data_IF_123951532474
#
_entry.id   IF_123951532474
#
_cell.length_a   1.000
_cell.length_b   1.000
_cell.length_c   1.000
_cell.angle_alpha   90.00
_cell.angle_beta   90.00
_cell.angle_gamma   90.00
#
_symmetry.space_group_name_H-M   'P 1'
#
loop_
_entity.id
_entity.type
_entity.pdbx_description
1 polymer ?
#
# COMPACT_ATOMS: atom_id res chain seq x y z
N UNK A 1 -20.73 -16.88 -4.55
CA UNK A 1 -20.36 -17.15 -3.69
C UNK A 1 -21.32 -16.47 -2.09
N UNK A 2 -21.91 -17.68 -1.78
CA UNK A 2 -22.72 -17.19 -0.62
C UNK A 2 -22.31 -17.65 0.61
N UNK A 3 -21.17 -18.19 1.03
CA UNK A 3 -20.62 -18.66 1.76
C UNK A 3 -20.29 -17.44 3.31
N UNK A 4 -20.57 -17.82 4.51
CA UNK A 4 -20.00 -16.67 5.69
C UNK A 4 -18.41 -17.07 5.63
N UNK A 5 -17.80 -15.84 6.34
CA UNK A 5 -16.18 -15.79 6.45
C UNK A 5 -15.96 -16.95 7.14
N UNK A 6 -17.08 -17.62 8.02
CA UNK A 6 -16.83 -18.52 8.79
C UNK A 6 -16.75 -20.26 8.04
N UNK A 7 -17.66 -20.36 7.32
CA UNK A 7 -17.86 -21.38 6.40
C UNK A 7 -16.60 -21.04 5.05
N UNK A 8 -16.25 -19.58 4.88
CA UNK A 8 -14.87 -19.64 3.56
C UNK A 8 -13.97 -20.29 4.16
N UNK A 9 -13.59 -20.32 5.61
CA UNK A 9 -12.66 -20.48 6.24
C UNK A 9 -12.42 -21.74 5.98
N UNK A 10 -13.34 -22.84 6.27
CA UNK A 10 -13.34 -24.29 6.11
C UNK A 10 -13.02 -24.70 4.79
N UNK A 11 -14.07 -24.17 3.80
CA UNK A 11 -13.76 -24.46 2.03
C UNK A 11 -12.49 -23.51 1.07
N UNK A 12 -11.53 -22.80 2.10
CA UNK A 12 -10.50 -22.07 1.35
C UNK A 12 -9.37 -23.36 1.87
N UNK A 13 -9.98 -24.09 2.88
CA UNK A 13 -8.35 -25.21 3.74
C UNK A 13 -7.66 -24.33 4.23
N UNK A 14 -6.77 -24.79 4.25
CA UNK A 14 -4.91 -24.57 4.76
C UNK A 14 -4.42 -24.72 3.57
N UNK A 15 -2.85 -24.24 4.00
CA UNK A 15 -1.73 -24.56 2.91
C UNK A 15 -1.32 -26.25 2.10
N UNK A 16 -1.75 -27.16 3.78
CA UNK A 16 -1.33 -28.38 2.95
C UNK A 16 -3.04 -28.94 2.51
N UNK A 17 -4.19 -28.35 2.55
CA UNK A 17 -5.47 -29.27 2.17
C UNK A 17 -6.05 -28.27 1.66
N UNK A 18 -5.96 -28.07 0.36
CA UNK A 18 -6.91 -27.28 -0.02
C UNK A 18 -8.44 -27.77 -0.32
N UNK A 19 -9.37 -26.63 0.03
CA UNK A 19 -10.62 -27.43 0.00
C UNK A 19 -11.11 -26.59 -0.79
N UNK A 20 -12.79 -26.90 -1.80
CA UNK A 20 -13.16 -26.52 -2.57
C UNK A 20 -15.16 -25.99 -2.27
N UNK A 21 -15.38 -25.14 -2.65
CA UNK A 21 -16.71 -24.40 -2.41
C UNK A 21 -17.34 -24.74 -3.39
N UNK A 22 -18.90 -25.18 -2.64
CA UNK A 22 -19.49 -25.86 -4.02
C UNK A 22 -19.96 -24.84 -4.63
N UNK A 23 -19.61 -23.53 -4.84
CA UNK A 23 -20.23 -22.50 -5.68
C UNK A 23 -19.38 -22.16 -6.56
N UNK A 24 -18.06 -22.76 -6.63
CA UNK A 24 -17.15 -22.70 -7.71
C UNK A 24 -17.36 -22.92 -9.23
N UNK A 25 -18.40 -24.28 -9.23
CA UNK A 25 -18.48 -24.43 -10.72
C UNK A 25 -19.97 -24.58 -10.96
N UNK A 26 -20.65 -22.85 -10.69
CA UNK A 26 -22.04 -22.76 -10.88
C UNK A 26 -21.86 -21.94 -12.65
N UNK A 27 -23.04 -22.60 -13.21
CA UNK A 27 -23.01 -21.81 -14.38
C UNK A 27 -22.78 -20.44 -14.25
N UNK A 28 -21.79 -20.30 -15.46
CA UNK A 28 -21.20 -18.75 -15.85
C UNK A 28 -22.41 -17.65 -15.98
N UNK A 29 -23.49 -17.94 -16.93
CA UNK A 29 -24.47 -17.33 -16.91
C UNK A 29 -25.55 -16.94 -15.43
N UNK A 30 -25.81 -17.96 -14.57
CA UNK A 30 -25.74 -17.47 -13.43
C UNK A 30 -25.33 -16.88 -12.46
N UNK A 31 -23.90 -16.59 -12.14
CA UNK A 31 -23.02 -15.95 -12.07
C UNK A 31 -23.15 -14.51 -12.37
N UNK A 32 -23.01 -13.98 -13.66
CA UNK A 32 -23.52 -12.95 -14.43
C UNK A 32 -24.91 -12.59 -13.67
N UNK A 33 -25.53 -13.27 -13.73
CA UNK A 33 -26.69 -12.61 -13.49
C UNK A 33 -26.73 -12.38 -11.48
N UNK A 34 -26.99 -13.27 -10.96
CA UNK A 34 -26.33 -13.13 -9.18
C UNK A 34 -25.53 -11.71 -9.64
N UNK A 35 -24.24 -11.93 -10.93
CA UNK A 35 -23.16 -10.05 -10.02
C UNK A 35 -24.15 -9.32 -10.59
N UNK A 36 -25.24 -8.93 -11.64
CA UNK A 36 -25.99 -8.19 -12.28
C UNK A 36 -26.92 -7.61 -10.82
N UNK A 37 -27.38 -8.86 -9.94
CA UNK A 37 -28.94 -8.23 -8.97
C UNK A 37 -27.56 -7.73 -7.36
N UNK A 38 -26.59 -8.49 -7.44
CA UNK A 38 -25.55 -7.60 -6.63
C UNK A 38 -25.54 -6.06 -7.17
N UNK A 39 -25.18 -6.06 -8.03
CA UNK A 39 -24.72 -4.88 -8.70
C UNK A 39 -25.99 -3.60 -8.38
N UNK A 40 -27.47 -4.19 -8.82
CA UNK A 40 -28.78 -3.48 -8.50
C UNK A 40 -29.20 -3.72 -7.14
N UNK A 41 -28.47 -3.78 -6.07
CA UNK A 41 -28.45 -3.65 -4.71
C UNK A 41 -29.76 -4.39 -3.84
N UNK A 42 -30.15 -5.38 -4.90
CA UNK A 42 -30.85 -6.38 -4.24
C UNK A 42 -30.41 -7.87 -3.04
N UNK A 43 -29.51 -7.86 -2.80
CA UNK A 43 -28.84 -8.23 -1.93
C UNK A 43 -28.58 -7.47 -0.25
N UNK A 44 -28.58 -8.10 0.63
CA UNK A 44 -27.97 -7.43 1.63
C UNK A 44 -26.15 -7.88 1.82
N UNK A 45 -25.77 -7.06 2.80
CA UNK A 45 -23.86 -6.92 2.88
C UNK A 45 -23.93 -8.59 3.39
N UNK A 46 -22.87 -8.93 2.89
CA UNK A 46 -22.27 -10.47 3.41
C UNK A 46 -23.23 -11.73 2.30
N UNK A 47 -24.19 -11.50 1.92
CA UNK A 47 -24.82 -12.39 1.34
C UNK A 47 -24.29 -13.34 0.27
N UNK A 48 -23.75 -12.24 -0.67
CA UNK A 48 -22.93 -12.59 -1.37
C UNK A 48 -21.43 -11.94 -1.97
N UNK A 49 -20.50 -12.63 -2.61
CA UNK A 49 -19.33 -12.12 -2.96
C UNK A 49 -18.85 -12.83 -4.43
N UNK A 50 -18.33 -11.98 -5.07
CA UNK A 50 -17.63 -12.39 -6.68
C UNK A 50 -16.30 -13.06 -5.94
N UNK A 51 -15.80 -13.55 -6.70
CA UNK A 51 -14.45 -14.50 -6.17
C UNK A 51 -13.96 -15.01 -8.11
N UNK A 52 -12.25 -14.40 -7.95
CA UNK A 52 -11.70 -15.12 -8.82
C UNK A 52 -11.62 -16.77 -8.92
N UNK A 53 -11.60 -17.28 -10.13
CA UNK A 53 -11.30 -19.09 -10.25
C UNK A 53 -9.74 -19.26 -10.93
N UNK A 54 -9.11 -19.16 -9.73
CA UNK A 54 -7.74 -19.13 -9.90
C UNK A 54 -7.02 -20.88 -9.62
N UNK A 55 -6.64 -21.10 -8.67
CA UNK A 55 -5.88 -22.38 -8.08
C UNK A 55 -6.15 -22.57 -6.64
N UNK A 56 -7.26 -23.56 -6.44
CA UNK A 56 -7.01 -23.71 -5.00
C UNK A 56 -5.74 -24.78 -4.63
N UNK A 57 -4.86 -25.24 -5.14
CA UNK A 57 -4.01 -25.67 -5.12
C UNK A 57 -2.47 -25.22 -4.98
N UNK A 58 -2.81 -23.73 -4.98
CA UNK A 58 -1.43 -22.76 -4.48
C UNK A 58 -0.94 -22.62 -3.62
N UNK A 59 0.28 -22.64 -3.37
CA UNK A 59 1.15 -22.44 -2.06
C UNK A 59 0.58 -20.92 -1.62
N UNK A 60 0.26 -19.88 -2.38
CA UNK A 60 0.01 -18.52 -2.30
C UNK A 60 -1.24 -18.64 -2.07
N UNK A 61 -1.51 -18.01 -0.87
CA UNK A 61 -3.35 -17.95 -0.28
C UNK A 61 -4.09 -16.65 -0.93
N UNK A 62 -3.24 -15.90 -1.84
CA UNK A 62 -3.80 -15.05 -2.38
C UNK A 62 -4.48 -15.24 -3.92
N UNK A 63 -3.74 -16.60 -4.09
CA UNK A 63 -4.30 -17.23 -5.57
C UNK A 63 -5.63 -18.18 -5.74
N UNK A 64 -6.27 -18.64 -4.43
CA UNK A 64 -7.17 -19.50 -3.67
C UNK A 64 -8.29 -18.78 -3.86
N UNK A 65 -8.79 -18.82 -4.89
CA UNK A 65 -10.18 -18.00 -5.31
C UNK A 65 -10.04 -16.64 -4.89
N UNK A 66 -9.63 -15.63 -4.69
CA UNK A 66 -9.66 -14.50 -3.94
C UNK A 66 -10.94 -13.71 -4.52
N UNK A 67 -11.39 -12.76 -3.35
CA UNK A 67 -12.62 -12.00 -3.58
C UNK A 67 -12.17 -11.43 -4.43
N UNK A 68 -13.24 -10.84 -5.22
CA UNK A 68 -12.64 -9.41 -6.19
C UNK A 68 -14.08 -8.38 -5.89
N UNK A 69 -15.15 -8.53 -5.59
CA UNK A 69 -15.99 -7.56 -5.27
C UNK A 69 -16.97 -8.38 -4.26
N UNK A 70 -17.14 -7.28 -3.43
CA UNK A 70 -18.49 -7.12 -2.24
C UNK A 70 -19.32 -6.36 -2.09
N UNK A 71 -20.70 -6.67 -1.45
CA UNK A 71 -21.46 -5.59 -1.21
C UNK A 71 -21.05 -4.46 -0.32
N UNK A 72 -21.54 -3.65 0.12
CA UNK A 72 -20.90 -2.46 0.35
C UNK A 72 -22.28 -1.55 0.76
N UNK A 73 -23.06 -1.08 1.48
CA UNK A 73 -24.07 0.27 1.55
C UNK A 73 -23.26 1.03 2.04
N UNK A 74 -22.64 1.81 1.88
CA UNK A 74 -21.76 3.14 2.33
C UNK A 74 -22.06 4.40 1.51
N UNK A 75 -22.13 5.50 2.34
CA UNK A 75 -22.07 6.52 1.25
C UNK A 75 -20.11 7.28 0.98
N UNK A 76 -20.23 6.85 -0.68
CA UNK A 76 -19.14 7.39 -1.29
C UNK A 76 -18.55 8.62 -1.32
N UNK A 77 -17.15 9.23 -0.75
CA UNK A 77 -17.63 10.69 -0.14
C UNK A 77 -16.76 11.58 -1.59
N UNK A 78 -17.29 10.98 -3.32
CA UNK A 78 -17.24 11.45 -4.63
C UNK A 78 -18.14 10.82 -5.14
N UNK A 79 -18.73 9.41 -4.86
CA UNK A 79 -19.96 8.70 -5.61
C UNK A 79 -21.67 8.87 -5.05
N UNK A 80 -21.19 9.36 -3.25
CA UNK A 80 -22.68 9.01 -2.65
C UNK A 80 -23.23 7.35 -2.47
N UNK A 81 -24.02 7.44 -2.69
CA UNK A 81 -24.87 5.96 -2.74
C UNK A 81 -25.15 5.47 -3.78
N UNK A 82 -24.27 5.94 -5.20
CA UNK A 82 -24.34 5.07 -6.86
C UNK A 82 -24.11 3.73 -6.98
N UNK A 83 -23.12 3.42 -5.91
CA UNK A 83 -22.46 1.91 -5.89
C UNK A 83 -23.22 1.02 -4.62
N UNK A 84 -23.52 -0.09 -4.98
CA UNK A 84 -23.67 -0.95 -3.70
C UNK A 84 -22.35 -2.04 -3.64
N UNK A 85 -21.65 -1.92 -4.56
CA UNK A 85 -20.74 -3.45 -5.04
C UNK A 85 -19.01 -2.31 -5.03
N UNK A 86 -18.12 -3.05 -3.82
CA UNK A 86 -16.57 -2.67 -4.76
C UNK A 86 -15.81 -3.16 -4.23
N UNK A 87 -14.84 -3.17 -5.18
CA UNK A 87 -13.86 -4.26 -6.16
C UNK A 87 -13.02 -4.07 -4.63
N UNK A 88 -12.06 -5.77 -4.40
CA UNK A 88 -10.97 -5.78 -3.22
C UNK A 88 -9.90 -4.97 -3.66
N UNK A 89 -8.97 -4.35 -3.01
CA UNK A 89 -8.02 -3.64 -3.24
C UNK A 89 -6.88 -3.99 -4.59
N UNK A 90 -6.36 -5.85 -4.29
CA UNK A 90 -5.75 -6.68 -5.28
C UNK A 90 -6.45 -6.89 -6.22
N UNK A 91 -7.77 -6.24 -6.70
CA UNK A 91 -8.63 -6.09 -8.07
C UNK A 91 -8.67 -5.20 -8.28
N UNK A 92 -8.63 -4.00 -7.49
CA UNK A 92 -8.74 -2.57 -7.90
C UNK A 92 -7.43 -2.01 -8.71
N UNK A 93 -6.70 -2.06 -7.78
CA UNK A 93 -5.35 -1.49 -8.25
C UNK A 93 -5.03 -2.10 -9.23
N UNK A 94 -4.28 -3.46 -9.82
CA UNK A 94 -3.42 -3.48 -11.08
C UNK A 94 -4.61 -2.90 -12.16
N UNK A 95 -6.34 -2.49 -12.30
CA UNK A 95 -6.85 -2.34 -13.26
C UNK A 95 -6.64 -0.73 -13.29
N UNK A 96 -6.60 -0.06 -12.32
CA UNK A 96 -6.38 1.45 -12.30
C UNK A 96 -4.89 1.78 -12.72
N UNK A 97 -3.73 1.24 -12.49
CA UNK A 97 -2.73 1.34 -12.97
C UNK A 97 -2.17 1.15 -14.03
N UNK A 98 -2.93 0.19 -15.02
CA UNK A 98 -3.20 -0.03 -16.20
C UNK A 98 -3.74 1.44 -17.21
N UNK A 99 -5.26 1.90 -16.35
CA UNK A 99 -5.88 2.58 -16.87
C UNK A 99 -4.70 4.02 -17.20
N UNK A 100 -4.19 4.17 -15.73
CA UNK A 100 -3.21 5.72 -15.79
C UNK A 100 -2.08 5.37 -16.60
N UNK A 101 -1.84 4.36 -17.44
CA UNK A 101 -0.88 4.09 -17.98
C UNK A 101 0.99 3.82 -17.06
N UNK A 102 0.33 3.74 -15.45
CA UNK A 102 1.48 3.11 -14.98
C UNK A 102 2.53 2.33 -15.08
N UNK A 103 3.83 2.49 -15.35
CA UNK A 103 4.64 1.18 -16.20
C UNK A 103 5.19 0.55 -14.82
N UNK A 104 5.62 1.15 -13.78
CA UNK A 104 5.87 0.64 -12.42
C UNK A 104 5.41 0.86 -11.78
N UNK A 105 4.61 -0.11 -11.00
CA UNK A 105 4.03 0.18 -9.59
C UNK A 105 4.97 -0.28 -8.70
N UNK A 106 5.22 0.59 -7.86
CA UNK A 106 5.86 0.43 -6.63
C UNK A 106 5.58 0.26 -5.30
N UNK A 107 5.41 -0.30 -4.77
CA UNK A 107 4.94 -0.74 -3.11
C UNK A 107 6.02 -1.64 -2.07
N UNK A 108 5.81 -1.73 -0.96
CA UNK A 108 6.84 -2.51 0.25
C UNK A 108 6.40 -3.81 -0.12
N UNK A 109 7.89 -4.76 0.72
CA UNK A 109 7.79 -6.13 0.66
C UNK A 109 6.46 -7.30 1.37
N UNK A 110 5.24 -6.25 1.92
CA UNK A 110 4.31 -6.73 2.31
C UNK A 110 3.22 -7.79 1.49
N UNK A 111 3.47 -6.20 0.00
CA UNK A 111 2.87 -6.97 -1.31
C UNK A 111 3.59 -8.39 -2.28
N UNK A 112 4.78 -8.52 -1.65
CA UNK A 112 5.21 -9.53 -2.78
C UNK A 112 4.28 -10.88 -2.63
N UNK A 113 3.68 -11.33 -1.73
CA UNK A 113 2.95 -12.42 -2.08
C UNK A 113 1.84 -12.08 -2.69
N UNK A 114 1.24 -10.63 -2.99
CA UNK A 114 0.24 -10.09 -3.50
C UNK A 114 0.46 -10.02 -4.78
N UNK A 115 2.04 -9.76 -5.63
CA UNK A 115 1.97 -9.52 -7.09
C UNK A 115 1.50 -10.74 -8.06
N UNK A 116 1.91 -12.35 -7.78
CA UNK A 116 1.17 -13.09 -8.24
C UNK A 116 -0.21 -12.92 -8.85
N UNK A 117 -1.23 -12.43 -7.87
CA UNK A 117 -2.29 -11.74 -8.01
C UNK A 117 -2.49 -10.94 -8.72
N UNK A 118 -1.62 -9.83 -8.42
CA UNK A 118 -1.46 -8.54 -9.27
C UNK A 118 -1.39 -8.88 -11.18
N UNK A 119 -0.66 -10.34 -11.59
CA UNK A 119 -0.17 -10.49 -12.53
C UNK A 119 -1.37 -11.13 -13.19
N UNK A 120 -1.84 -11.69 -12.39
CA UNK A 120 -2.90 -12.42 -13.02
C UNK A 120 -4.06 -11.73 -13.17
N UNK A 121 -4.56 -10.90 -12.73
CA UNK A 121 -5.54 -9.41 -13.00
C UNK A 121 -5.37 -9.01 -14.47
N UNK A 122 -4.07 -8.72 -14.46
CA UNK A 122 -3.47 -7.75 -15.60
C UNK A 122 -3.33 -8.88 -16.64
N UNK A 123 -3.57 -10.02 -16.45
CA UNK A 123 -3.35 -10.78 -17.81
C UNK A 123 -4.54 -11.42 -18.29
N UNK A 124 -5.56 -11.25 -17.25
CA UNK A 124 -6.97 -11.79 -17.67
C UNK A 124 -8.23 -10.79 -17.33
N UNK A 125 -7.58 -9.22 -17.67
CA UNK A 125 -8.69 -8.39 -17.93
C UNK A 125 -8.05 -7.71 -19.45
N UNK A 126 -9.16 -7.02 -20.20
CA UNK A 126 -8.55 -6.69 -21.25
C UNK A 126 -8.84 -4.90 -20.73
N UNK A 127 -7.47 -4.71 -20.66
CA UNK A 127 -6.95 -3.53 -21.03
C UNK A 127 -6.20 -2.96 -22.16
N UNK A 128 -6.80 -1.64 -22.73
CA UNK A 128 -6.47 -1.36 -23.97
C UNK A 128 -4.95 -0.90 -23.88
N UNK A 129 -3.96 -0.87 -22.85
CA UNK A 129 -2.77 0.03 -22.89
C UNK A 129 -1.70 -0.93 -21.97
N UNK A 130 -0.51 -0.50 -21.74
CA UNK A 130 0.21 -1.16 -21.52
C UNK A 130 0.37 -1.40 -19.67
N UNK A 131 0.52 -2.90 -19.66
CA UNK A 131 0.33 -3.69 -18.62
C UNK A 131 1.51 -3.43 -17.77
N UNK A 132 1.56 -2.70 -16.61
CA UNK A 132 2.21 -2.24 -15.62
C UNK A 132 2.77 -3.30 -14.81
N UNK A 133 3.96 -3.01 -14.58
CA UNK A 133 5.21 -3.96 -13.55
C UNK A 133 4.90 -3.76 -11.88
N UNK A 134 4.39 -4.82 -10.70
CA UNK A 134 4.64 -4.45 -10.03
C UNK A 134 5.90 -4.38 -9.01
N UNK A 135 6.89 -3.99 -8.36
CA UNK A 135 8.01 -3.58 -7.76
C UNK A 135 7.92 -3.40 -6.07
N UNK A 136 8.52 -4.17 -5.51
CA UNK A 136 8.50 -4.29 -4.24
C UNK A 136 9.57 -3.63 -3.46
N UNK A 137 9.85 -3.24 -2.61
CA UNK A 137 11.19 -2.58 -1.56
C UNK A 137 10.68 -2.59 -0.34
N UNK A 138 11.96 -3.51 0.80
CA UNK A 138 11.92 -2.92 1.93
C UNK A 138 11.18 -1.52 2.42
N UNK A 139 10.98 -1.90 3.68
CA UNK A 139 10.61 -0.69 3.99
C UNK A 139 12.00 0.23 4.92
N UNK A 140 11.91 1.84 4.97
CA UNK A 140 13.02 1.94 5.74
C UNK A 140 12.72 2.13 6.86
N UNK A 141 13.55 1.28 7.81
CA UNK A 141 14.07 0.77 9.10
C UNK A 141 14.96 2.14 9.73
N UNK A 142 14.39 3.08 10.64
CA UNK A 142 15.84 4.21 11.27
C UNK A 142 15.67 3.50 13.08
N UNK A 143 16.63 3.66 13.48
CA UNK A 143 16.96 3.12 15.10
C UNK A 143 16.25 4.46 16.15
N UNK A 144 16.27 4.09 17.15
CA UNK A 144 15.85 4.86 18.09
C UNK A 144 14.75 5.84 17.73
N UNK A 145 13.46 5.17 16.42
CA UNK A 145 12.36 5.64 15.84
C UNK A 145 11.61 5.22 15.60
N UNK A 146 10.67 5.86 15.77
CA UNK A 146 8.83 4.92 15.68
C UNK A 146 8.21 5.15 14.26
N UNK A 147 8.56 4.06 13.60
CA UNK A 147 7.99 4.50 12.13
C UNK A 147 6.40 4.25 12.37
N UNK A 148 5.98 3.56 13.21
CA UNK A 148 4.79 2.99 13.57
C UNK A 148 3.71 3.86 13.21
N UNK A 149 2.73 4.51 12.11
CA UNK A 149 1.62 5.36 12.00
C UNK A 149 0.82 5.21 13.39
N UNK A 150 0.03 3.54 13.84
CA UNK A 150 -0.53 3.23 14.87
C UNK A 150 -0.21 3.98 16.37
N UNK A 151 1.07 3.85 16.82
CA UNK A 151 2.11 4.53 17.77
C UNK A 151 1.87 5.73 17.69
N UNK A 152 2.40 6.28 16.42
CA UNK A 152 2.20 7.58 16.45
C UNK A 152 1.17 8.66 16.35
N UNK A 153 -0.04 8.32 15.73
CA UNK A 153 -1.13 8.67 15.88
C UNK A 153 -1.41 8.78 17.56
N UNK A 154 -1.32 7.68 18.48
CA UNK A 154 -1.82 7.76 19.75
C UNK A 154 -0.76 8.77 20.46
N UNK A 155 0.07 9.04 20.06
CA UNK A 155 0.87 10.17 20.47
C UNK A 155 0.17 11.67 20.49
N UNK A 156 -0.21 11.51 19.10
CA UNK A 156 -1.22 13.06 19.02
C UNK A 156 -2.45 12.62 19.45
N UNK A 157 -3.14 11.77 19.57
CA UNK A 157 -4.95 11.85 20.60
C UNK A 157 -4.84 11.49 21.93
N UNK A 158 -3.54 11.16 22.24
CA UNK A 158 -3.39 11.54 23.90
C UNK A 158 -2.76 12.47 24.25
N UNK A 159 -2.02 13.73 23.64
CA UNK A 159 -2.27 14.88 23.74
C UNK A 159 -0.25 14.75 24.62
N UNK A 160 0.34 13.74 23.67
CA UNK A 160 1.96 14.16 24.15
C UNK A 160 2.56 14.43 23.09
N UNK A 161 1.98 15.22 22.14
CA UNK A 161 2.83 15.61 21.24
C UNK A 161 1.73 17.22 21.02
N UNK A 162 2.32 18.15 20.34
CA UNK A 162 1.11 19.31 19.34
C UNK A 162 0.86 18.88 18.39
N UNK A 163 0.66 17.90 17.46
CA UNK A 163 0.61 17.35 16.22
C UNK A 163 0.83 16.36 15.59
N UNK A 164 1.12 16.59 14.54
CA UNK A 164 1.61 15.45 13.46
C UNK A 164 3.01 16.05 12.83
N UNK A 165 3.14 17.60 13.17
CA UNK A 165 4.05 18.45 12.84
C UNK A 165 5.25 18.74 13.67
N UNK A 166 4.94 18.27 14.95
CA UNK A 166 5.94 17.97 15.93
C UNK A 166 6.94 18.21 15.97
N UNK A 167 8.05 18.90 16.50
CA UNK A 167 10.04 18.84 16.17
C UNK A 167 9.85 17.18 16.47
N UNK A 168 9.11 16.84 17.28
CA UNK A 168 9.89 15.62 18.35
C UNK A 168 9.25 13.92 16.86
N UNK A 169 8.17 14.32 15.99
CA UNK A 169 7.80 13.28 15.10
C UNK A 169 8.58 13.29 14.01
N UNK A 170 8.73 11.94 13.73
CA UNK A 170 9.40 11.45 12.40
C UNK A 170 8.67 11.82 10.91
N UNK A 171 7.76 12.90 11.22
CA UNK A 171 7.18 12.86 10.00
C UNK A 171 8.00 14.12 9.14
N UNK A 172 7.71 14.28 8.16
CA UNK A 172 8.13 15.31 6.96
C UNK A 172 8.16 16.66 7.50
N UNK A 173 7.07 17.16 8.18
CA UNK A 173 6.39 18.10 8.96
C UNK A 173 7.07 18.65 9.89
N UNK A 174 7.62 17.31 10.69
CA UNK A 174 7.89 17.43 12.09
C UNK A 174 9.73 17.72 11.76
N UNK A 175 10.22 16.68 11.04
CA UNK A 175 11.51 16.97 10.64
C UNK A 175 11.77 18.18 9.89
N UNK A 176 10.94 18.88 9.12
CA UNK A 176 11.14 20.25 9.04
C UNK A 176 11.29 21.05 9.67
N UNK A 177 10.57 21.16 10.74
CA UNK A 177 10.10 22.20 11.75
C UNK A 177 11.34 22.35 12.82
N UNK A 178 12.12 20.82 13.09
CA UNK A 178 13.25 20.72 13.51
C UNK A 178 13.75 20.71 12.64
N UNK A 179 13.92 21.39 11.49
CA UNK A 179 15.62 22.34 10.51
C UNK A 179 15.81 21.93 9.54
N UNK A 180 15.44 20.15 9.28
CA UNK A 180 15.74 19.44 8.57
C UNK A 180 15.20 20.12 6.70
N UNK A 181 16.51 20.37 6.32
CA UNK A 181 16.33 20.48 4.88
C UNK A 181 15.73 19.90 3.98
N UNK A 182 14.95 20.16 2.67
CA UNK A 182 14.79 19.30 1.82
C UNK A 182 16.28 18.11 1.22
N UNK A 183 17.25 19.19 0.96
CA UNK A 183 18.24 18.49 0.37
C UNK A 183 18.59 17.31 1.14
N UNK A 184 18.77 17.80 2.53
CA UNK A 184 19.58 16.66 3.63
C UNK A 184 18.39 15.06 3.47
N UNK A 185 17.29 15.45 3.66
CA UNK A 185 16.80 14.22 3.30
C UNK A 185 16.97 13.42 1.83
N UNK A 186 16.70 13.73 0.66
CA UNK A 186 17.18 13.71 -0.48
C UNK A 186 18.53 12.79 -0.20
N UNK A 187 19.35 13.75 0.16
CA UNK A 187 20.81 13.12 0.16
C UNK A 187 20.85 11.49 1.07
N UNK A 188 20.24 11.62 1.92
CA UNK A 188 20.16 10.55 2.69
C UNK A 188 19.69 9.30 2.22
N UNK A 189 18.33 9.56 1.69
CA UNK A 189 17.68 8.40 0.49
C UNK A 189 18.59 7.72 -0.26
N UNK A 190 19.60 8.58 -0.99
CA UNK A 190 20.04 8.37 -2.34
C UNK A 190 21.25 7.85 -1.68
N UNK A 191 21.58 8.08 -0.60
CA UNK A 191 23.04 7.40 0.21
C UNK A 191 22.69 5.86 0.40
N UNK A 192 21.48 5.81 1.17
CA UNK A 192 21.35 4.52 2.00
C UNK A 192 20.22 3.40 0.37
N UNK A 193 20.17 3.93 -0.35
CA UNK A 193 19.70 3.41 -1.67
C UNK A 193 18.45 2.74 -1.28
N UNK A 194 18.01 1.56 -2.27
CA UNK A 194 16.83 1.10 -2.53
C UNK A 194 17.16 -0.56 -2.19
N UNK A 195 16.38 -1.48 -1.50
CA UNK A 195 16.70 -2.89 -1.31
C UNK A 195 15.56 -3.48 -1.11
N UNK A 196 15.47 -4.82 -1.27
CA UNK A 196 14.51 -5.68 -1.12
C UNK A 196 15.07 -6.34 0.57
N UNK A 197 15.88 -6.45 0.81
CA UNK A 197 16.19 -6.86 2.36
C UNK A 197 16.04 -5.36 3.39
N UNK A 198 15.45 -6.01 4.40
CA UNK A 198 14.97 -5.13 5.55
C UNK A 198 16.33 -4.71 6.28
N UNK A 199 16.40 -3.42 6.40
CA UNK A 199 17.60 -2.84 7.00
C UNK A 199 17.12 -1.78 8.14
N UNK A 200 18.34 -1.26 9.13
CA UNK A 200 17.92 -0.24 9.85
C UNK A 200 19.29 0.31 9.96
N UNK A 201 18.94 1.72 8.86
CA UNK A 201 19.81 2.73 9.41
C UNK A 201 20.25 3.63 10.46
N UNK A 202 21.31 3.80 11.29
CA UNK A 202 21.52 4.75 12.06
C UNK A 202 20.87 5.64 12.01
N UNK A 203 20.11 6.61 13.24
CA UNK A 203 19.48 7.99 13.19
C UNK A 203 20.65 8.87 12.79
N UNK A 204 21.75 8.80 13.60
CA UNK A 204 23.30 9.21 13.25
C UNK A 204 23.21 10.04 12.27
N UNK A 205 23.31 8.68 11.14
CA UNK A 205 23.60 8.82 9.62
C UNK A 205 22.98 9.83 8.86
N UNK A 206 21.47 10.10 9.33
CA UNK A 206 20.10 10.81 9.05
C UNK A 206 20.59 12.69 9.42
N UNK A 207 21.13 12.40 10.33
CA UNK A 207 21.73 13.96 11.12
C UNK A 207 22.89 14.35 10.66
N UNK A 208 24.27 13.34 10.13
CA UNK A 208 24.87 13.82 9.36
C UNK A 208 25.15 13.95 8.11
N UNK A 209 23.98 13.84 7.64
CA UNK A 209 23.47 14.12 6.25
C UNK A 209 22.86 15.88 6.29
N UNK A 210 21.94 16.29 6.79
CA UNK A 210 21.81 17.58 7.69
C UNK A 210 22.80 17.89 8.10
N UNK A 211 24.21 17.67 8.80
CA UNK A 211 25.19 18.59 9.14
C UNK A 211 25.78 19.12 7.86
N UNK A 212 26.20 17.85 6.98
CA UNK A 212 26.94 18.52 5.90
C UNK A 212 25.69 19.47 4.80
N UNK A 213 24.91 19.46 4.82
CA UNK A 213 24.37 20.29 4.23
C UNK A 213 23.81 21.50 4.69
N UNK A 214 24.23 21.59 6.11
CA UNK A 214 24.17 23.08 6.94
C UNK A 214 25.52 23.08 6.67
N UNK A 215 26.58 22.89 6.34
CA UNK A 215 28.00 23.22 6.35
C UNK A 215 28.03 23.78 5.02
N UNK A 216 27.71 23.17 4.26
CA UNK A 216 27.45 23.72 2.88
C UNK A 216 26.98 24.98 2.59
N UNK A 217 25.88 25.29 3.42
CA UNK A 217 25.37 26.32 3.81
C UNK A 217 25.87 27.65 4.35
N UNK A 218 26.40 27.35 5.25
CA UNK A 218 27.26 28.50 6.10
C UNK A 218 28.67 28.89 5.97
N UNK A 219 29.76 27.72 4.56
CA UNK A 219 30.42 28.29 4.36
C UNK A 219 30.60 30.20 3.40
N UNK A 220 29.33 29.83 2.85
CA UNK A 220 28.44 31.15 2.23
C UNK A 220 28.73 32.39 2.85
N UNK A 221 28.55 31.90 4.04
CA UNK A 221 28.17 33.16 5.00
C UNK A 221 29.22 33.36 5.84
N UNK A 222 30.60 32.55 5.76
CA UNK A 222 31.72 32.58 7.07
C UNK A 222 32.66 32.81 6.02
N UNK A 223 32.72 33.44 4.70
CA UNK A 223 33.81 33.85 4.90
C UNK A 223 34.72 34.98 5.14
N UNK A 224 35.79 34.17 5.56
CA UNK A 224 36.48 35.59 6.38
C UNK A 224 36.48 36.94 5.02
N UNK A 225 36.38 38.16 5.24
CA UNK A 225 36.25 38.90 4.61
C UNK A 225 37.96 39.53 4.50
N UNK A 226 39.08 39.36 3.99
CA UNK A 226 39.87 39.46 3.67
C UNK A 226 40.00 40.96 4.01
N UNK A 227 40.35 41.39 4.59
CA UNK A 227 41.15 42.92 5.33
C UNK A 227 42.28 43.24 4.25
N UNK A 228 41.86 43.87 3.21
CA UNK A 228 42.91 44.51 2.57
C UNK A 228 43.38 45.45 3.20
N UNK A 229 44.57 45.11 3.81
CA UNK A 229 45.68 45.93 4.43
C UNK A 229 45.77 47.09 2.76
N UNK A 230 45.44 48.07 3.68
CA UNK A 230 46.37 49.55 3.04
C UNK A 230 47.80 49.85 3.13
#
# INVERSE_FOLDING_TARGET
>A
CELTPEQFKEYRGDVNTPARSPFRDRPIEESLDLFQRMRNGEFPEGKYTLRAKIDLASGNLNLRDPIIYRIRFINHHRQGTKWCIYPMYDFAHPIQDALEGITHSLCSLEFESHRPLYDWVVSNVSIPYHKPRQIEFARLGIDHTVMSKRKLRRLVEEHYVSGWDDPRMPTLCGLRRRGYTAASIRSFCERIGVAKSPNTVEYGFLEHCLREDLNLSLIHISEPTRLRRI
#
